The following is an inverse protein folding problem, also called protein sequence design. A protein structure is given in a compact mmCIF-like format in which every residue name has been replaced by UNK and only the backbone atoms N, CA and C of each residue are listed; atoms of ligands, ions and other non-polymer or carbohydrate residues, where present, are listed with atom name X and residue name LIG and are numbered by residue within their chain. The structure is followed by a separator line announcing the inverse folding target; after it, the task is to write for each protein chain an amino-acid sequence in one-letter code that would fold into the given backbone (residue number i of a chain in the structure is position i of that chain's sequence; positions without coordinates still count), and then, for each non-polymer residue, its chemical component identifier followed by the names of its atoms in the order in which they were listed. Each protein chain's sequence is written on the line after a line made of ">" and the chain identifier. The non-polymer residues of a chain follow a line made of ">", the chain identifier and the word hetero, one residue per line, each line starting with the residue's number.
data_IF_450458770268
#
_entry.id   IF_450458770268
#
_cell.length_a   1.000
_cell.length_b   1.000
_cell.length_c   1.000
_cell.angle_alpha   90.00
_cell.angle_beta   90.00
_cell.angle_gamma   90.00
#
_symmetry.space_group_name_H-M   'P 1'
#
loop_
_entity.id
_entity.type
_entity.pdbx_description
1 polymer ?
#
# COMPACT_ATOMS: atom_id res chain seq x y z
N UNK A 1 7.97 17.14 -4.45
CA UNK A 1 8.19 15.77 -4.04
C UNK A 1 9.99 15.77 -3.72
N UNK A 2 10.42 15.86 -2.77
CA UNK A 2 11.87 14.90 -2.58
C UNK A 2 12.03 13.69 -3.63
N UNK A 3 13.53 14.49 -4.71
CA UNK A 3 14.38 13.16 -5.12
C UNK A 3 14.58 12.29 -4.33
N UNK A 4 15.39 12.11 -3.05
CA UNK A 4 15.79 11.41 -2.35
C UNK A 4 14.60 10.12 -1.66
N UNK A 5 13.19 10.89 -1.24
CA UNK A 5 12.62 10.35 -1.00
C UNK A 5 11.60 9.52 -1.89
N UNK A 6 11.36 10.00 -3.31
CA UNK A 6 11.35 9.82 -4.41
C UNK A 6 11.80 7.75 -4.67
N UNK A 7 13.20 8.17 -4.58
CA UNK A 7 13.91 7.28 -4.70
C UNK A 7 14.14 6.17 -3.72
N UNK A 8 13.67 6.38 -2.17
CA UNK A 8 13.57 5.48 -1.17
C UNK A 8 12.13 4.96 -1.31
N UNK A 9 11.49 5.67 -1.62
CA UNK A 9 9.97 4.98 -2.01
C UNK A 9 10.01 3.82 -3.25
N UNK A 10 10.60 4.35 -3.89
CA UNK A 10 10.81 2.99 -5.15
C UNK A 10 11.63 2.01 -5.34
N UNK A 11 12.58 1.95 -3.90
CA UNK A 11 13.47 1.13 -3.69
C UNK A 11 12.60 -0.26 -2.67
N UNK A 12 13.25 -1.37 -3.15
CA UNK A 12 12.94 -3.01 -2.41
C UNK A 12 11.13 -2.57 -2.37
N UNK A 13 10.70 -2.41 -3.49
CA UNK A 13 9.16 -2.55 -3.32
C UNK A 13 8.48 -3.34 -3.56
N UNK A 14 8.94 -4.84 -4.00
CA UNK A 14 9.10 -6.35 -4.26
C UNK A 14 8.86 -6.51 -2.85
N UNK A 15 9.87 -5.89 -1.66
CA UNK A 15 9.79 -6.83 -0.70
C UNK A 15 8.88 -6.38 0.19
N UNK A 16 8.75 -5.19 0.61
CA UNK A 16 7.68 -4.21 1.66
C UNK A 16 6.38 -4.06 0.43
N UNK A 17 5.90 -3.97 -0.15
CA UNK A 17 4.53 -4.06 -1.02
C UNK A 17 4.26 -2.42 -1.74
N UNK A 18 5.61 -1.63 -1.35
CA UNK A 18 5.31 -0.41 -1.93
C UNK A 18 4.53 -0.04 -3.27
N UNK A 19 3.66 0.53 -3.67
CA UNK A 19 3.47 1.12 -4.97
C UNK A 19 2.77 2.42 -5.87
N UNK A 20 3.35 2.81 -6.71
CA UNK A 20 2.02 3.97 -7.21
C UNK A 20 1.08 4.10 -7.51
N UNK A 21 0.05 4.44 -7.73
CA UNK A 21 -1.54 4.06 -8.37
C UNK A 21 -1.27 5.35 -9.12
N UNK A 22 -1.86 5.70 -10.45
CA UNK A 22 -2.11 6.61 -11.06
C UNK A 22 -3.67 6.29 -11.32
N UNK A 23 -4.54 7.28 -11.60
CA UNK A 23 -5.60 7.37 -11.71
C UNK A 23 -5.77 7.72 -13.06
N UNK A 24 -6.21 7.17 -13.85
CA UNK A 24 -6.74 8.00 -15.57
C UNK A 24 -7.36 8.92 -15.93
N UNK A 25 -8.02 8.73 -14.81
CA UNK A 25 -9.38 10.24 -14.88
C UNK A 25 -8.73 11.89 -14.54
N UNK A 26 -8.17 11.76 -13.56
CA UNK A 26 -7.58 12.89 -12.75
C UNK A 26 -5.85 13.10 -13.49
N UNK A 27 -5.70 12.15 -13.36
CA UNK A 27 -4.04 12.25 -13.25
C UNK A 27 -3.21 12.03 -12.16
N UNK A 28 -4.08 12.13 -11.07
CA UNK A 28 -3.44 12.39 -9.27
C UNK A 28 -2.59 10.99 -9.40
N UNK A 29 -1.43 11.24 -8.83
CA UNK A 29 -1.05 9.84 -8.22
C UNK A 29 -0.62 9.17 -7.00
N UNK A 30 -1.25 8.24 -6.16
CA UNK A 30 -1.32 7.97 -4.88
C UNK A 30 -0.22 7.22 -4.43
N UNK A 31 0.46 7.26 -3.65
CA UNK A 31 1.51 6.65 -3.00
C UNK A 31 0.77 5.65 -1.76
N UNK A 32 0.87 4.30 -2.08
CA UNK A 32 0.45 2.96 -1.17
C UNK A 32 1.56 2.48 -0.33
N UNK A 33 1.63 2.52 0.84
CA UNK A 33 2.19 2.01 1.47
C UNK A 33 1.24 0.76 2.74
N UNK A 34 1.44 -0.43 2.28
CA UNK A 34 1.09 -1.56 3.02
C UNK A 34 1.45 -1.89 4.85
N UNK A 35 0.80 -1.71 5.68
CA UNK A 35 1.39 -1.25 6.98
C UNK A 35 1.26 -2.62 8.05
N UNK A 36 2.19 -3.53 8.19
CA UNK A 36 1.93 -5.00 9.41
C UNK A 36 1.16 -4.29 10.64
N UNK A 37 0.61 -5.12 11.09
CA UNK A 37 -0.36 -5.11 12.19
C UNK A 37 -0.35 -6.40 12.77
N UNK A 38 1.06 -6.83 12.77
CA UNK A 38 1.64 -8.02 13.79
C UNK A 38 1.08 -8.84 13.63
N UNK A 39 0.84 -9.73 12.03
CA UNK A 39 0.25 -11.12 11.93
C UNK A 39 0.32 -11.19 10.21
N UNK A 40 1.52 -12.03 10.20
CA UNK A 40 1.57 -12.04 8.44
C UNK A 40 0.76 -14.13 8.17
N UNK A 41 -0.37 -13.38 7.72
CA UNK A 41 -1.04 -14.82 7.08
C UNK A 41 0.47 -15.66 6.72
N UNK A 42 -0.26 -16.91 7.33
CA UNK A 42 0.64 -18.10 6.97
C UNK A 42 -0.25 -18.35 5.67
N UNK A 43 1.13 -18.21 4.59
CA UNK A 43 0.74 -18.80 3.08
C UNK A 43 1.03 -19.58 2.64
N UNK A 44 0.64 -20.80 2.30
CA UNK A 44 0.78 -22.23 1.39
C UNK A 44 0.00 -23.11 1.13
N UNK A 45 0.26 -24.46 0.72
CA UNK A 45 -0.15 -25.22 0.34
C UNK A 45 -1.10 -25.99 1.57
N UNK A 46 -2.74 -26.17 1.85
CA UNK A 46 -2.97 -26.87 2.84
C UNK A 46 -3.03 -28.40 2.09
N UNK A 47 -2.32 -28.87 2.88
CA UNK A 47 -1.87 -30.37 2.82
C UNK A 47 -3.72 -31.24 3.12
N UNK A 48 -3.90 -31.64 1.98
CA UNK A 48 -5.52 -32.31 2.12
C UNK A 48 -5.97 -33.45 3.30
N UNK A 49 -4.36 -34.32 3.66
CA UNK A 49 -4.57 -35.40 4.49
C UNK A 49 -4.69 -34.58 6.36
N UNK A 50 -4.07 -33.77 6.38
CA UNK A 50 -4.11 -33.11 7.77
C UNK A 50 -4.52 -31.75 7.98
N UNK A 51 -5.38 -30.97 6.87
CA UNK A 51 -5.67 -29.92 6.84
C UNK A 51 -4.56 -29.03 7.43
N UNK A 52 -3.87 -28.90 7.21
CA UNK A 52 -2.18 -28.48 8.01
C UNK A 52 -1.53 -27.26 6.77
N UNK A 53 -1.54 -26.21 6.81
CA UNK A 53 -1.29 -25.56 6.03
C UNK A 53 0.36 -26.19 6.10
N UNK A 54 1.16 -26.28 5.06
CA UNK A 54 2.37 -27.15 5.21
C UNK A 54 3.25 -26.31 3.82
N UNK A 55 2.73 -25.25 3.24
CA UNK A 55 3.97 -24.42 2.26
C UNK A 55 4.41 -23.45 3.62
N UNK A 56 5.72 -23.26 2.76
CA UNK A 56 6.30 -22.10 2.85
C UNK A 56 6.28 -20.86 2.46
N UNK A 57 5.34 -20.81 1.51
CA UNK A 57 4.62 -19.82 0.57
C UNK A 57 4.33 -18.50 0.85
N UNK A 58 5.55 -17.57 0.88
CA UNK A 58 5.38 -16.24 1.89
C UNK A 58 6.21 -15.60 3.10
N UNK A 59 6.86 -16.70 3.34
CA UNK A 59 7.81 -16.32 4.32
C UNK A 59 9.30 -15.25 3.71
N UNK A 60 9.56 -14.98 2.68
CA UNK A 60 10.85 -14.44 1.74
C UNK A 60 10.70 -12.89 1.92
N UNK A 61 9.10 -12.79 1.54
CA UNK A 61 8.43 -11.02 1.43
C UNK A 61 7.74 -10.42 2.38
N UNK A 62 7.81 -9.25 3.35
CA UNK A 62 6.93 -9.30 4.55
C UNK A 62 5.77 -8.29 3.43
N UNK A 63 6.02 -7.80 2.68
CA UNK A 63 4.69 -7.45 1.57
C UNK A 63 3.84 -6.14 2.28
N UNK A 64 4.60 -5.39 3.25
CA UNK A 64 3.87 -4.30 4.40
C UNK A 64 5.42 -3.76 5.16
N UNK A 65 5.17 -2.71 5.07
CA UNK A 65 6.22 -2.15 6.25
C UNK A 65 5.64 -1.79 7.70
N UNK A 66 6.59 -1.81 8.77
CA UNK A 66 5.95 -1.13 9.98
C UNK A 66 6.04 0.05 10.14
N UNK A 67 5.42 0.76 11.30
CA UNK A 67 4.63 2.41 11.32
C UNK A 67 5.90 3.49 11.59
N UNK A 68 7.19 2.74 11.97
CA UNK A 68 7.94 3.35 12.08
C UNK A 68 9.30 3.12 10.90
N UNK A 69 8.96 2.17 10.04
CA UNK A 69 9.70 2.41 8.62
C UNK A 69 8.76 2.75 7.60
N UNK A 70 7.42 3.10 7.57
CA UNK A 70 6.74 4.70 6.94
C UNK A 70 7.48 5.70 6.40
N UNK A 71 7.48 5.65 5.35
CA UNK A 71 8.12 7.09 4.90
C UNK A 71 6.99 8.06 4.47
N UNK A 72 6.04 7.47 4.28
CA UNK A 72 4.54 8.42 3.90
C UNK A 72 4.04 9.26 5.46
N UNK A 73 4.94 10.10 5.35
CA UNK A 73 4.70 10.82 6.75
C UNK A 73 5.27 12.69 6.10
N UNK A 74 4.16 13.53 6.95
CA UNK A 74 4.30 14.77 6.91
C UNK A 74 5.89 15.96 6.91
N UNK A 75 6.54 15.14 7.71
CA UNK A 75 7.91 15.05 7.85
C UNK A 75 8.64 14.35 6.09
N UNK A 76 8.11 13.90 5.38
CA UNK A 76 8.58 13.54 4.26
C UNK A 76 8.06 14.51 2.96
N UNK A 77 6.94 15.59 3.28
CA UNK A 77 6.23 16.38 2.55
C UNK A 77 5.20 15.81 1.90
N UNK A 78 4.32 14.15 2.59
CA UNK A 78 3.56 13.89 2.59
C UNK A 78 2.05 14.98 2.44
N UNK A 79 0.88 14.76 1.76
CA UNK A 79 -0.03 15.53 2.36
C UNK A 79 -1.23 14.31 1.55
N UNK A 80 -2.39 14.79 2.47
CA UNK A 80 -3.38 13.93 2.43
C UNK A 80 -3.43 12.63 2.96
N UNK A 81 -2.62 12.67 3.60
CA UNK A 81 -2.25 10.98 4.28
C UNK A 81 -3.80 10.91 5.18
N UNK A 82 -4.14 9.41 4.90
CA UNK A 82 -4.72 8.81 5.32
C UNK A 82 -4.90 7.03 5.19
N UNK A 83 -5.21 6.28 6.58
CA UNK A 83 -5.75 5.12 7.33
C UNK A 83 -6.45 4.29 6.15
N UNK A 84 -6.64 3.31 5.69
CA UNK A 84 -7.80 2.70 5.60
C UNK A 84 -7.18 1.06 6.38
N UNK A 85 -8.63 0.47 6.31
CA UNK A 85 -8.74 -1.07 6.71
C UNK A 85 -9.56 -1.86 5.68
N UNK A 86 -8.68 -1.69 4.69
CA UNK A 86 -9.39 -3.05 3.63
C UNK A 86 -8.75 -2.75 2.22
N UNK A 87 -9.63 -2.11 0.93
CA UNK A 87 -8.07 -2.59 -0.23
C UNK A 87 -8.06 -0.78 -0.58
N UNK A 88 -7.16 -0.68 -0.81
CA UNK A 88 -6.01 0.75 -0.85
C UNK A 88 -7.00 1.26 -2.35
N UNK A 89 -7.28 0.38 -3.21
CA UNK A 89 -7.71 0.50 -4.34
C UNK A 89 -9.51 1.32 -4.50
N UNK A 90 -9.88 0.51 -3.60
CA UNK A 90 -10.74 1.00 -2.91
C UNK A 90 -11.33 2.70 -2.39
N UNK A 91 -10.17 3.13 -1.94
CA UNK A 91 -10.44 4.31 -1.10
C UNK A 91 -9.48 5.12 -1.58
N UNK A 92 -8.05 4.61 -3.05
CA UNK A 92 -8.20 5.98 -4.01
C UNK A 92 -9.25 5.87 -4.65
N UNK A 93 -10.14 4.94 -5.23
CA UNK A 93 -11.08 5.12 -5.82
C UNK A 93 -12.04 6.08 -5.77
N UNK A 94 -12.35 6.33 -3.88
CA UNK A 94 -12.86 7.16 -3.69
C UNK A 94 -12.76 8.67 -3.48
N UNK A 95 -11.53 8.78 -3.16
CA UNK A 95 -11.24 10.18 -3.23
C UNK A 95 -11.24 10.59 -4.51
N UNK A 96 -10.75 9.82 -5.12
CA UNK A 96 -10.70 9.87 -7.58
C UNK A 96 -12.30 10.53 -7.13
N UNK A 97 -13.08 10.15 -7.12
CA UNK A 97 -14.42 10.28 -7.41
C UNK A 97 -14.85 11.62 -6.66
N UNK A 98 -14.46 11.74 -5.23
CA UNK A 98 -14.75 13.31 -4.44
C UNK A 98 -14.06 14.10 -5.36
N UNK A 99 -12.83 13.85 -5.77
CA UNK A 99 -11.80 15.12 -5.96
C UNK A 99 -12.73 15.25 -7.72
N UNK A 100 -13.36 14.65 -8.72
CA UNK A 100 -13.86 14.43 -9.35
C UNK A 100 -15.38 15.03 -9.41
N UNK A 101 -15.80 15.07 -8.65
CA UNK A 101 -17.50 15.62 -7.98
C UNK A 101 -17.00 16.83 -7.79
N UNK A 102 -15.90 17.74 -7.16
CA UNK A 102 -15.38 18.70 -6.87
C UNK A 102 -15.15 19.71 -8.11
N UNK A 103 -14.75 19.02 -8.99
CA UNK A 103 -14.10 19.97 -10.62
C UNK A 103 -15.40 19.76 -11.18
N UNK A 104 -16.01 18.92 -10.99
CA UNK A 104 -17.62 19.53 -11.85
C UNK A 104 -18.88 19.91 -11.08
N UNK A 105 -18.37 20.62 -10.04
CA UNK A 105 -19.53 21.00 -9.42
C UNK A 105 -18.99 22.15 -8.46
N UNK A 106 -18.02 22.58 -8.77
CA UNK A 106 -17.36 23.62 -7.74
C UNK A 106 -17.14 24.93 -9.00
#
# INVERSE_FOLDING_TARGET
>A
MRPDILKRFLTNTDEIGRFLMKSGKTGIIYFVEPLYNGKTPEWGDVDPATKKNTGNCGSGYTGAVTRKESIITEENDFVNIGYCNGSSLGETCRRNQEHLKRMYHG
#
